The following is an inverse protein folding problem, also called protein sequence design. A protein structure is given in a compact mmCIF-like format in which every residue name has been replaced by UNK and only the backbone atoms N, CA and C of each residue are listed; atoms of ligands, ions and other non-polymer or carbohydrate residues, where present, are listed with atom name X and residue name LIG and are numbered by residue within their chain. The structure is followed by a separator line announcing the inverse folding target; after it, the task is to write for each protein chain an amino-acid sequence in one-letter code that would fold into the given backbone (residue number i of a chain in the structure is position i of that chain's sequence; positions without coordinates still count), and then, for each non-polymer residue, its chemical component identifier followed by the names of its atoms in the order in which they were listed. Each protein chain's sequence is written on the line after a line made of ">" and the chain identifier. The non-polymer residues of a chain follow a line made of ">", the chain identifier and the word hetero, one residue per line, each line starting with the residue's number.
data_IF_661920073226
#
_entry.id   IF_661920073226
#
_cell.length_a   1.000
_cell.length_b   1.000
_cell.length_c   1.000
_cell.angle_alpha   90.00
_cell.angle_beta   90.00
_cell.angle_gamma   90.00
#
_symmetry.space_group_name_H-M   'P 1'
#
loop_
_entity.id
_entity.type
_entity.pdbx_description
1 polymer ?
#
# COMPACT_ATOMS: atom_id res chain seq x y z
N UNK A 1 -2.76 -3.91 20.31
CA UNK A 1 -1.50 -2.57 20.03
C UNK A 1 -0.41 -2.89 20.84
N UNK A 2 0.73 -2.00 20.47
CA UNK A 2 1.72 -2.11 21.05
C UNK A 2 2.87 -0.51 21.12
N UNK A 3 3.41 -0.66 22.61
CA UNK A 3 4.62 0.23 22.59
C UNK A 3 5.91 0.47 21.51
N UNK A 4 6.17 1.42 20.62
CA UNK A 4 7.60 1.43 19.84
C UNK A 4 8.79 1.46 21.06
N UNK A 5 9.67 0.75 20.50
CA UNK A 5 11.02 0.39 21.29
C UNK A 5 11.78 1.44 21.14
N UNK A 6 11.66 2.65 20.51
CA UNK A 6 12.20 4.17 20.55
C UNK A 6 11.89 4.50 21.85
N UNK A 7 12.71 5.51 22.21
CA UNK A 7 12.79 6.20 23.28
C UNK A 7 12.10 7.41 23.31
N UNK A 8 10.87 7.62 22.66
CA UNK A 8 9.52 8.24 22.69
C UNK A 8 8.52 7.31 22.51
N UNK A 9 8.13 6.20 22.89
CA UNK A 9 7.58 4.81 23.66
C UNK A 9 5.79 5.20 22.93
N UNK A 10 5.56 5.77 21.35
CA UNK A 10 4.67 5.82 20.77
C UNK A 10 3.89 4.68 20.66
N UNK A 11 3.18 4.52 21.01
CA UNK A 11 1.59 3.72 20.82
C UNK A 11 1.36 3.49 19.26
N UNK A 12 2.10 2.22 19.17
CA UNK A 12 1.35 1.78 17.63
C UNK A 12 1.22 0.28 17.30
N UNK A 13 0.26 0.40 16.39
CA UNK A 13 0.15 -1.25 15.47
C UNK A 13 0.95 -1.55 14.43
N UNK A 14 1.90 -1.33 13.96
CA UNK A 14 2.73 -1.61 13.65
C UNK A 14 3.73 -2.57 14.07
N UNK A 15 4.61 -2.99 12.79
CA UNK A 15 5.95 -4.20 13.53
C UNK A 15 6.20 -4.81 12.59
N UNK A 16 7.64 -4.79 12.53
CA UNK A 16 8.46 -4.95 11.70
C UNK A 16 9.12 -6.42 11.68
N UNK A 17 8.49 -6.78 10.69
CA UNK A 17 8.85 -8.34 10.51
C UNK A 17 10.65 -8.97 10.61
N UNK A 18 11.46 -8.04 9.97
CA UNK A 18 12.81 -8.70 9.82
C UNK A 18 13.29 -8.55 11.50
N UNK A 19 13.18 -7.33 12.53
CA UNK A 19 13.44 -7.08 13.72
C UNK A 19 12.74 -7.79 14.52
N UNK A 20 11.63 -8.01 14.34
CA UNK A 20 10.53 -8.75 15.75
C UNK A 20 10.05 -7.94 16.45
N UNK A 21 9.88 -6.02 16.14
CA UNK A 21 9.70 -5.52 17.07
C UNK A 21 8.15 -4.53 16.86
N UNK A 22 7.55 -3.64 17.86
CA UNK A 22 6.42 -2.77 17.48
C UNK A 22 7.47 -1.45 16.78
N UNK A 23 7.09 -0.75 16.01
CA UNK A 23 7.79 0.25 15.52
C UNK A 23 7.13 1.66 15.27
N UNK A 24 7.30 2.59 15.53
CA UNK A 24 6.50 3.87 15.16
C UNK A 24 6.98 4.77 13.81
N UNK A 25 6.36 5.57 13.12
CA UNK A 25 6.42 5.71 12.25
C UNK A 25 7.88 6.66 11.79
N UNK A 26 8.37 7.42 12.59
CA UNK A 26 9.51 8.62 12.66
C UNK A 26 10.84 7.36 13.11
N UNK A 27 10.49 6.00 13.78
CA UNK A 27 11.27 4.64 13.16
C UNK A 27 11.91 4.10 12.19
N UNK A 28 10.38 3.77 11.32
CA UNK A 28 10.13 3.68 9.73
C UNK A 28 11.42 4.74 9.15
N UNK A 29 11.45 5.98 9.33
CA UNK A 29 11.87 6.37 8.24
C UNK A 29 13.43 6.59 8.60
N UNK A 30 13.73 6.60 10.27
CA UNK A 30 15.32 7.00 10.41
C UNK A 30 15.55 5.17 10.68
N UNK A 31 15.54 3.97 10.80
CA UNK A 31 15.85 2.83 11.00
C UNK A 31 15.48 1.43 10.41
N UNK A 32 14.20 1.53 9.99
CA UNK A 32 13.65 0.48 9.32
C UNK A 32 13.51 1.39 7.59
N UNK A 33 14.10 1.79 7.24
CA UNK A 33 13.63 2.72 5.41
C UNK A 33 13.31 1.30 4.85
N UNK A 34 14.38 0.34 4.68
CA UNK A 34 14.01 -1.13 3.77
C UNK A 34 13.27 -2.12 4.60
N UNK A 35 12.81 -1.94 5.49
CA UNK A 35 12.41 -3.40 6.34
C UNK A 35 11.06 -3.68 5.76
N UNK A 36 10.55 -4.89 5.74
CA UNK A 36 9.01 -5.40 5.74
C UNK A 36 8.53 -4.68 7.06
N UNK A 37 7.49 -3.66 7.21
CA UNK A 37 6.58 -3.60 7.89
C UNK A 37 4.99 -3.42 7.74
N UNK A 38 4.45 -4.34 8.90
CA UNK A 38 2.97 -4.05 8.53
C UNK A 38 2.13 -3.96 9.74
N UNK A 39 0.90 -4.42 9.45
CA UNK A 39 0.21 -4.41 11.30
C UNK A 39 0.33 -5.46 12.06
N UNK A 40 0.53 -5.66 13.61
CA UNK A 40 0.98 -6.53 14.39
C UNK A 40 -0.24 -7.71 14.08
N UNK A 41 -1.53 -7.57 14.05
CA UNK A 41 -2.24 -8.49 13.52
C UNK A 41 -2.25 -9.37 12.23
N UNK A 42 -1.08 -8.69 11.21
CA UNK A 42 -0.84 -9.32 10.50
C UNK A 42 -0.06 -10.31 10.55
N UNK A 43 0.66 -9.57 11.67
CA UNK A 43 2.14 -10.59 12.03
C UNK A 43 2.19 -11.37 13.05
N UNK A 44 0.70 -11.83 14.04
CA UNK A 44 0.24 -12.90 14.27
C UNK A 44 -0.79 -14.02 13.50
N UNK A 45 -0.63 -13.15 12.32
CA UNK A 45 -1.73 -14.08 11.22
C UNK A 45 -0.89 -15.26 10.41
N UNK A 46 0.21 -14.39 10.57
CA UNK A 46 1.08 -14.54 9.22
C UNK A 46 2.44 -14.14 9.67
N UNK A 47 3.23 -14.72 9.98
CA UNK A 47 4.84 -14.17 9.84
C UNK A 47 6.02 -14.66 9.25
N UNK A 48 5.09 -15.20 7.90
CA UNK A 48 6.47 -15.05 6.98
C UNK A 48 6.25 -13.63 5.74
N UNK A 49 7.51 -13.57 5.50
CA UNK A 49 7.28 -12.41 4.65
C UNK A 49 8.84 -12.67 3.67
N UNK A 50 8.52 -11.55 2.48
CA UNK A 50 9.50 -11.45 1.59
C UNK A 50 10.39 -10.16 1.47
N UNK A 51 11.65 -9.65 1.64
CA UNK A 51 12.50 -8.90 2.08
C UNK A 51 12.77 -8.71 0.56
N UNK A 52 12.23 -8.61 -0.44
CA UNK A 52 12.13 -8.22 -2.14
C UNK A 52 11.24 -7.18 -2.51
N UNK A 53 11.53 -6.35 -3.36
CA UNK A 53 10.81 -5.38 -4.01
C UNK A 53 10.01 -6.36 -4.98
N UNK A 54 8.89 -5.77 -4.48
CA UNK A 54 7.71 -6.85 -5.54
C UNK A 54 7.61 -6.23 -7.35
N UNK A 55 8.52 -5.18 -7.74
CA UNK A 55 8.57 -4.53 -9.30
C UNK A 55 9.93 -5.40 -9.42
N UNK A 56 10.88 -5.91 -9.09
CA UNK A 56 11.70 -5.91 -9.70
C UNK A 56 12.72 -7.51 -8.91
N UNK A 57 11.96 -8.31 -7.95
CA UNK A 57 12.03 -9.41 -7.14
C UNK A 57 13.20 -9.42 -6.53
N UNK A 58 13.88 -8.24 -6.42
CA UNK A 58 15.50 -8.23 -6.07
C UNK A 58 15.53 -7.85 -4.44
N UNK A 59 16.43 -8.20 -3.67
CA UNK A 59 16.60 -7.38 -2.28
C UNK A 59 16.18 -6.24 -2.06
N UNK A 60 15.52 -5.73 -1.40
CA UNK A 60 15.82 -4.20 -0.92
C UNK A 60 16.75 -4.00 -0.02
N UNK A 61 17.33 -4.69 0.45
CA UNK A 61 18.60 -4.61 1.23
C UNK A 61 19.96 -4.82 0.10
N UNK A 62 19.55 -4.77 -1.04
CA UNK A 62 20.58 -4.80 -2.01
C UNK A 62 21.11 -3.06 -2.78
N UNK A 63 22.48 -3.23 -2.54
CA UNK A 63 23.02 -1.93 -2.53
C UNK A 63 22.75 -1.33 -4.07
N UNK A 64 23.00 -2.69 -5.02
CA UNK A 64 23.49 -2.17 -6.83
C UNK A 64 21.91 -1.66 -7.20
N UNK A 65 20.53 -1.55 -6.38
CA UNK A 65 19.99 -1.24 -6.78
C UNK A 65 19.16 0.11 -6.58
N UNK A 66 20.12 0.63 -5.67
CA UNK A 66 20.08 2.18 -4.77
C UNK A 66 19.26 2.49 -4.48
N UNK A 67 18.87 3.46 -4.20
CA UNK A 67 17.75 3.63 -3.02
C UNK A 67 16.27 3.20 -2.92
N UNK A 68 16.05 2.85 -1.94
CA UNK A 68 14.58 2.50 -1.00
C UNK A 68 13.39 3.42 -1.22
N UNK A 69 12.02 3.82 -1.51
CA UNK A 69 11.18 4.62 -1.49
C UNK A 69 9.85 3.89 -0.93
N UNK A 70 9.51 3.97 0.48
CA UNK A 70 8.55 3.61 1.39
C UNK A 70 6.92 4.38 1.19
N UNK A 71 6.20 3.66 0.25
CA UNK A 71 4.80 4.57 0.32
C UNK A 71 4.07 4.80 1.55
N UNK A 72 3.36 5.53 1.98
CA UNK A 72 1.94 5.95 2.70
C UNK A 72 1.20 4.79 3.33
N UNK A 73 0.84 3.75 2.40
CA UNK A 73 0.49 2.24 2.87
C UNK A 73 1.69 1.25 3.63
N UNK A 74 2.56 1.74 3.58
CA UNK A 74 3.97 1.02 4.42
C UNK A 74 4.68 -0.26 3.14
N UNK A 75 4.21 -0.43 1.92
CA UNK A 75 4.67 -0.90 1.10
C UNK A 75 6.34 0.39 0.80
N UNK A 76 7.59 -1.13 0.56
CA UNK A 76 8.80 -0.74 0.09
C UNK A 76 9.20 -1.11 -1.40
N UNK A 77 10.05 -0.01 -2.25
CA UNK A 77 9.92 -0.57 -3.14
C UNK A 77 11.40 0.04 -3.69
N UNK A 78 12.47 -0.20 -4.40
CA UNK A 78 13.22 0.25 -5.32
C UNK A 78 12.86 1.74 -5.93
N UNK A 79 13.22 2.75 -5.27
CA UNK A 79 12.96 4.26 -5.87
C UNK A 79 13.07 4.07 -7.30
N UNK A 80 13.91 3.12 -8.07
CA UNK A 80 14.15 3.70 -9.86
C UNK A 80 13.04 2.22 -9.90
N UNK A 81 12.39 1.12 -9.33
CA UNK A 81 11.64 0.41 -9.88
C UNK A 81 10.41 1.21 -9.83
N UNK A 82 10.17 2.18 -8.89
CA UNK A 82 8.83 3.10 -8.89
C UNK A 82 8.57 3.49 -9.90
N UNK A 83 9.67 3.92 -9.88
CA UNK A 83 9.82 5.29 -11.13
C UNK A 83 9.47 4.91 -12.89
N UNK A 84 10.29 3.56 -13.12
CA UNK A 84 9.95 2.89 -14.14
C UNK A 84 8.52 2.52 -14.13
N UNK A 85 8.11 2.42 -13.01
CA UNK A 85 6.83 1.66 -13.04
C UNK A 85 5.64 2.87 -13.01
N UNK A 86 6.10 3.73 -12.80
CA UNK A 86 5.17 5.20 -13.03
C UNK A 86 5.54 5.80 -14.38
N UNK A 87 6.73 6.01 -15.35
CA UNK A 87 6.82 6.07 -16.39
C UNK A 87 5.84 5.26 -17.51
N UNK A 88 5.87 4.14 -16.93
CA UNK A 88 4.75 3.05 -17.93
C UNK A 88 3.70 3.44 -18.35
N UNK A 89 3.26 3.96 -16.72
CA UNK A 89 1.65 4.36 -17.24
C UNK A 89 1.77 5.66 -18.32
N UNK A 90 0.63 5.79 -18.62
CA UNK A 90 0.38 6.82 -20.00
C UNK A 90 0.51 8.55 -19.33
N UNK A 91 0.51 9.06 -20.15
CA UNK A 91 1.21 10.16 -20.08
C UNK A 91 0.31 11.74 -19.55
N UNK A 92 -1.00 11.31 -19.29
CA UNK A 92 -2.13 11.68 -19.08
C UNK A 92 -2.67 10.80 -17.70
N UNK A 93 -2.34 10.26 -17.24
CA UNK A 93 -2.38 9.58 -15.85
C UNK A 93 -2.76 10.60 -14.74
N UNK A 94 -3.78 11.01 -14.09
CA UNK A 94 -4.25 11.88 -12.91
C UNK A 94 -3.31 11.03 -12.11
N UNK A 95 -2.92 11.52 -10.67
CA UNK A 95 -2.70 11.34 -9.67
C UNK A 95 -3.26 10.20 -8.72
N UNK A 96 -4.58 10.13 -9.02
CA UNK A 96 -4.92 9.38 -8.59
C UNK A 96 -5.00 7.62 -9.23
N UNK A 97 -4.41 8.45 -10.56
CA UNK A 97 -4.43 6.82 -11.27
C UNK A 97 -2.61 6.65 -10.73
N UNK A 98 -2.04 6.51 -10.40
CA UNK A 98 -1.03 5.89 -9.35
C UNK A 98 -0.84 5.65 -8.12
N UNK A 99 -1.23 3.90 -8.16
CA UNK A 99 -1.21 3.28 -7.55
C UNK A 99 -0.04 2.08 -6.89
N UNK A 100 -0.47 1.91 -6.08
CA UNK A 100 0.88 0.79 -5.69
C UNK A 100 0.62 -0.63 -5.86
N UNK A 101 1.60 -0.94 -6.31
CA UNK A 101 1.40 -2.21 -7.25
C UNK A 101 1.00 -3.56 -6.24
N UNK A 102 1.48 -3.23 -5.10
CA UNK A 102 1.02 -4.30 -4.32
C UNK A 102 -0.47 -4.03 -3.56
N UNK A 103 -0.76 -3.09 -3.24
CA UNK A 103 -2.55 -2.89 -2.17
C UNK A 103 -3.10 -1.80 -2.84
N UNK A 104 -3.12 -1.09 -4.15
CA UNK A 104 -3.46 -0.70 -4.87
C UNK A 104 -3.28 0.83 -4.39
N UNK A 105 -3.24 1.18 -3.53
CA UNK A 105 -3.59 2.45 -2.42
C UNK A 105 -3.10 3.27 -3.37
N UNK A 106 -3.22 4.85 -3.24
CA UNK A 106 -2.37 5.96 -3.83
C UNK A 106 -1.28 6.41 -3.41
N UNK A 107 -0.31 6.98 -4.73
CA UNK A 107 0.92 7.04 -4.14
C UNK A 107 1.09 8.55 -3.27
N UNK A 108 0.54 9.21 -4.01
CA UNK A 108 0.43 10.50 -3.30
C UNK A 108 -0.07 10.66 -2.11
N UNK A 109 0.91 11.39 -1.15
CA UNK A 109 0.05 11.50 0.04
C UNK A 109 -0.63 12.41 0.25
N UNK A 110 -2.20 12.46 0.76
CA UNK A 110 -2.92 13.68 0.83
C UNK A 110 -2.48 14.75 1.22
N UNK A 111 -2.93 16.00 0.51
CA UNK A 111 -1.85 17.19 1.08
C UNK A 111 -1.83 17.70 2.75
N UNK A 112 -3.02 17.14 3.34
CA UNK A 112 -4.20 17.73 4.67
C UNK A 112 -2.59 16.48 5.80
N UNK A 113 -1.61 15.36 5.06
CA UNK A 113 -1.82 14.57 6.13
C UNK A 113 -0.16 14.83 6.50
N UNK A 114 0.57 14.96 7.64
CA UNK A 114 0.94 15.23 8.40
C UNK A 114 1.86 13.43 8.93
N UNK A 115 3.00 12.95 8.62
CA UNK A 115 3.08 12.39 8.48
C UNK A 115 4.85 11.77 8.54
N UNK A 116 5.85 11.49 9.51
CA UNK A 116 7.05 11.75 8.53
C UNK A 116 7.52 10.49 7.71
N UNK A 117 6.52 9.86 7.42
CA UNK A 117 6.48 8.88 6.08
C UNK A 117 5.98 9.59 4.86
N UNK A 118 5.08 10.58 4.98
CA UNK A 118 4.80 11.11 3.92
C UNK A 118 5.64 12.01 3.56
N UNK A 119 6.30 12.97 4.81
CA UNK A 119 6.86 13.84 4.07
C UNK A 119 8.55 13.20 3.35
N UNK A 120 8.69 12.37 3.86
CA UNK A 120 10.17 11.75 3.01
C UNK A 120 9.60 11.16 1.79
N UNK A 121 8.33 10.96 1.39
CA UNK A 121 7.86 10.25 0.26
C UNK A 121 7.33 11.41 -0.87
N UNK A 122 6.96 12.50 -0.07
CA UNK A 122 6.96 13.69 -0.70
C UNK A 122 8.12 14.18 -1.22
N UNK A 123 9.18 14.56 -0.83
CA UNK A 123 10.59 14.43 -0.79
C UNK A 123 11.19 13.97 -2.19
N UNK A 124 11.19 11.91 -1.83
CA UNK A 124 11.82 11.36 -2.72
C UNK A 124 10.55 11.93 -4.41
N UNK A 125 9.16 11.87 -4.29
CA UNK A 125 8.53 12.13 -5.37
C UNK A 125 8.88 13.61 -5.61
N UNK A 126 9.23 14.23 -4.95
CA UNK A 126 9.86 15.90 -5.73
C UNK A 126 10.58 16.17 -6.80
N UNK A 127 11.85 14.47 -6.86
CA UNK A 127 12.98 14.64 -7.43
C UNK A 127 12.26 14.12 -8.93
N UNK A 128 11.27 13.81 -9.19
CA UNK A 128 11.04 13.24 -10.27
C UNK A 128 9.39 14.03 -11.15
N UNK A 129 9.63 14.47 -12.45
CA UNK A 129 8.98 15.17 -13.30
C UNK A 129 7.42 14.43 -12.79
N UNK A 130 6.79 13.36 -13.19
CA UNK A 130 5.95 12.57 -13.20
C UNK A 130 5.21 12.95 -11.70
N UNK A 131 5.75 13.23 -10.87
CA UNK A 131 5.18 13.31 -9.70
C UNK A 131 4.71 14.28 -8.90
N UNK A 132 5.89 15.47 -9.80
CA UNK A 132 5.96 16.43 -9.52
C UNK A 132 4.31 17.26 -9.92
N UNK A 133 3.80 17.04 -10.61
CA UNK A 133 2.56 17.45 -11.03
C UNK A 133 1.04 16.94 -10.53
N UNK A 134 1.54 15.44 -9.91
CA UNK A 134 0.80 14.92 -9.16
C UNK A 134 0.42 15.54 -7.54
N UNK A 135 2.30 16.08 -7.33
CA UNK A 135 2.19 16.92 -5.75
C UNK A 135 1.59 18.06 -6.08
N UNK A 136 1.19 18.88 -7.21
CA UNK A 136 1.34 20.18 -7.39
C UNK A 136 2.13 21.33 -7.67
N UNK A 137 3.51 20.40 -7.80
CA UNK A 137 4.42 21.60 -7.95
C UNK A 137 4.77 22.00 -8.93
N UNK A 138 5.22 22.44 -9.51
CA UNK A 138 5.77 23.29 -10.90
C UNK A 138 6.79 22.38 -11.73
N UNK A 139 6.92 21.78 -12.74
CA UNK A 139 7.62 21.06 -13.44
C UNK A 139 9.32 21.59 -13.43
N UNK A 140 10.33 20.48 -13.17
CA UNK A 140 11.66 21.37 -13.64
C UNK A 140 11.82 20.97 -14.92
N UNK A 141 12.17 22.34 -15.59
CA UNK A 141 12.79 22.50 -16.88
C UNK A 141 13.65 21.50 -16.98
N UNK A 142 13.77 20.66 -17.49
CA UNK A 142 14.69 19.95 -18.22
C UNK A 142 15.25 20.78 -19.03
N UNK A 143 16.87 21.12 -18.99
CA UNK A 143 17.68 22.00 -19.65
C UNK A 143 17.69 21.40 -20.80
N UNK A 144 17.32 21.32 -22.46
CA UNK A 144 17.37 20.33 -22.86
C UNK A 144 18.65 21.12 -23.48
N UNK A 145 19.93 20.83 -23.76
CA UNK A 145 21.00 20.76 -24.33
C UNK A 145 21.34 19.93 -24.71
N UNK A 146 20.42 19.49 -26.12
CA UNK A 146 20.80 18.93 -27.80
C UNK A 146 20.03 19.37 -28.20
N UNK A 147 20.14 20.03 -28.99
CA UNK A 147 19.79 20.63 -30.37
C UNK A 147 18.56 20.46 -31.27
N UNK A 148 17.80 21.55 -30.99
CA UNK A 148 17.38 22.28 -31.67
C UNK A 148 17.95 22.20 -33.18
N UNK A 149 17.94 21.16 -34.19
CA UNK A 149 18.26 21.45 -35.79
C UNK A 149 17.33 20.87 -36.64
N UNK A 150 16.09 21.90 -36.37
CA UNK A 150 15.23 21.51 -37.55
C UNK A 150 14.50 22.45 -37.58
N UNK A 151 14.89 23.49 -37.86
CA UNK A 151 14.65 25.34 -38.28
C UNK A 151 14.68 25.17 -39.74
N UNK A 152 12.84 25.12 -40.35
CA UNK A 152 12.92 25.39 -42.18
C UNK A 152 11.18 25.35 -42.08
N UNK A 153 10.47 26.56 -43.09
CA UNK A 153 10.05 27.80 -42.72
C UNK A 153 8.72 27.83 -42.84
N UNK A 154 7.82 28.56 -42.51
CA UNK A 154 6.21 28.64 -43.08
C UNK A 154 6.53 28.95 -44.17
N UNK A 155 5.74 28.17 -45.09
CA UNK A 155 5.00 28.92 -46.29
C UNK A 155 3.41 29.01 -46.58
N UNK A 156 2.95 30.42 -46.77
CA UNK A 156 1.32 30.30 -46.78
C UNK A 156 0.28 29.94 -47.53
N UNK A 157 -0.54 29.56 -47.01
CA UNK A 157 -2.00 29.29 -48.28
C UNK A 157 -2.12 30.00 -49.41
N UNK A 158 -3.09 29.28 -50.38
CA UNK A 158 -4.53 29.42 -49.96
C UNK A 158 -5.49 28.06 -50.90
N UNK A 159 -6.63 27.48 -49.77
CA UNK A 159 -7.98 27.00 -50.08
C UNK A 159 -8.29 26.87 -51.64
N UNK A 160 -9.35 25.32 -51.90
CA UNK A 160 -10.62 25.53 -52.15
C UNK A 160 -10.97 23.76 -52.36
N UNK A 161 -12.10 23.43 -52.27
CA UNK A 161 -12.83 22.44 -52.34
C UNK A 161 -13.80 22.88 -53.56
N UNK A 162 -14.50 21.72 -54.17
CA UNK A 162 -15.85 21.84 -54.79
C UNK A 162 -16.49 20.66 -54.37
N UNK A 163 -17.72 20.82 -54.08
CA UNK A 163 -18.43 19.81 -53.50
C UNK A 163 -19.12 19.47 -55.44
N UNK A 164 -20.00 17.99 -55.19
CA UNK A 164 -21.18 17.36 -55.31
C UNK A 164 -21.42 16.26 -56.26
N UNK A 165 -22.13 15.11 -55.75
CA UNK A 165 -23.31 14.92 -55.80
C UNK A 165 -23.25 13.37 -57.21
N UNK A 166 -23.37 12.31 -57.07
CA UNK A 166 -24.73 12.00 -57.88
C UNK A 166 -24.56 10.00 -57.49
N UNK A 167 -26.31 9.91 -57.38
CA UNK A 167 -26.48 8.60 -57.08
C UNK A 167 -27.00 7.59 -58.13
N UNK A 168 -27.59 6.64 -57.08
CA UNK A 168 -28.15 5.65 -57.61
C UNK A 168 -28.01 3.85 -58.55
N UNK A 169 -28.43 3.12 -58.75
CA UNK A 169 -28.21 2.34 -58.18
C UNK A 169 -28.39 0.87 -58.71
N UNK A 170 -28.17 -0.22 -58.22
CA UNK A 170 -28.41 -1.54 -58.47
C UNK A 170 -27.93 -3.19 -57.20
N UNK A 171 -28.26 -3.80 -57.12
CA UNK A 171 -29.69 -4.42 -56.93
C UNK A 171 -28.47 -6.26 -56.92
N UNK A 172 -28.93 -6.77 -55.66
CA UNK A 172 -28.97 -8.37 -56.07
C UNK A 172 -28.55 -8.62 -54.56
N UNK A 173 -29.53 -9.34 -53.67
CA UNK A 173 -30.28 -10.47 -53.13
C UNK A 173 -28.86 -11.56 -53.16
N UNK A 174 -28.93 -11.98 -51.76
CA UNK A 174 -28.74 -12.69 -50.94
C UNK A 174 -28.54 -13.07 -50.04
N UNK A 175 -29.24 -13.39 -49.25
CA UNK A 175 -28.33 -13.93 -47.53
C UNK A 175 -29.32 -15.31 -47.26
N UNK A 176 -29.18 -16.08 -46.47
CA UNK A 176 -28.51 -17.33 -46.44
C UNK A 176 -29.05 -18.65 -46.53
N UNK A 177 -28.84 -19.79 -46.20
CA UNK A 177 -29.13 -20.51 -46.11
C UNK A 177 -28.53 -21.76 -44.63
N UNK A 178 -29.40 -21.92 -43.68
CA UNK A 178 -28.88 -22.89 -41.91
C UNK A 178 -28.98 -24.08 -42.94
N UNK A 179 -28.04 -25.14 -41.79
CA UNK A 179 -28.26 -26.29 -42.16
C UNK A 179 -28.53 -26.86 -40.53
N UNK A 180 -29.70 -27.49 -40.23
CA UNK A 180 -29.55 -28.23 -38.68
C UNK A 180 -29.88 -29.83 -39.33
N UNK A 181 -29.90 -30.40 -37.78
CA UNK A 181 -30.30 -32.12 -37.64
C UNK A 181 -28.80 -33.19 -37.76
N UNK A 182 -28.79 -33.39 -36.60
CA UNK A 182 -29.49 -34.62 -35.61
C UNK A 182 -28.89 -35.98 -36.18
N UNK A 183 -28.36 -36.55 -35.20
CA UNK A 183 -29.14 -36.89 -33.37
C UNK A 183 -27.88 -38.41 -32.84
N UNK A 184 -28.16 -38.17 -31.80
CA UNK A 184 -28.36 -39.49 -30.84
C UNK A 184 -27.33 -40.59 -31.08
N UNK A 185 -27.01 -41.20 -30.03
CA UNK A 185 -26.70 -42.22 -29.17
C UNK A 185 -25.09 -42.57 -28.27
N UNK A 186 -25.02 -42.30 -26.67
CA UNK A 186 -25.70 -43.29 -26.08
C UNK A 186 -24.95 -44.46 -26.91
N UNK A 187 -23.80 -45.08 -25.37
CA UNK A 187 -23.04 -45.97 -25.25
C UNK A 187 -22.20 -45.96 -24.12
N UNK A 188 -22.08 -46.09 -23.20
CA UNK A 188 -21.65 -47.65 -22.43
C UNK A 188 -20.34 -47.77 -22.00
N UNK A 189 -19.94 -47.77 -20.67
CA UNK A 189 -18.47 -47.99 -19.67
C UNK A 189 -18.57 -49.51 -20.55
N UNK A 190 -17.19 -50.16 -19.96
CA UNK A 190 -17.07 -51.47 -19.71
C UNK A 190 -16.64 -51.19 -18.48
N UNK A 191 -17.36 -51.80 -17.43
CA UNK A 191 -16.38 -52.73 -16.40
C UNK A 191 -15.91 -54.19 -16.60
N UNK A 192 -15.00 -54.17 -15.91
CA UNK A 192 -14.64 -55.45 -15.62
C UNK A 192 -13.38 -55.67 -14.16
N UNK A 193 -13.91 -55.80 -12.78
CA UNK A 193 -13.94 -56.99 -11.93
C UNK A 193 -12.97 -57.78 -12.17
N UNK A 194 -12.58 -58.56 -11.16
CA UNK A 194 -12.34 -59.22 -9.63
C UNK A 194 -11.68 -59.10 -8.90
N UNK A 195 -11.39 -58.87 -8.05
CA UNK A 195 -10.93 -59.99 -6.61
C UNK A 195 -9.90 -59.12 -5.35
N UNK A 196 -11.14 -58.88 -4.09
CA UNK A 196 -10.80 -59.98 -3.33
C UNK A 196 -10.14 -59.08 -1.85
N UNK A 197 -10.22 -58.95 -0.26
CA UNK A 197 -10.53 -59.63 0.67
C UNK A 197 -11.16 -59.07 1.45
N UNK A 198 -12.28 -58.08 2.29
CA UNK A 198 -12.77 -58.19 3.32
C UNK A 198 -11.67 -57.42 4.59
N UNK A 199 -12.27 -56.34 5.41
CA UNK A 199 -12.60 -56.49 6.93
C UNK A 199 -13.46 -55.17 7.50
N UNK A 200 -14.13 -55.76 8.25
CA UNK A 200 -15.91 -55.38 8.62
C UNK A 200 -15.12 -54.02 9.71
N UNK A 201 -15.88 -53.37 10.21
CA UNK A 201 -17.16 -52.98 9.84
C UNK A 201 -17.14 -51.62 10.73
N UNK A 202 -18.41 -50.71 10.98
CA UNK A 202 -18.92 -50.42 12.08
C UNK A 202 -19.06 -48.59 12.36
N UNK A 203 -19.85 -47.80 12.00
CA UNK A 203 -20.12 -46.87 12.77
C UNK A 203 -21.79 -47.38 12.99
N UNK A 204 -22.25 -46.65 14.43
CA UNK A 204 -22.96 -45.85 14.34
C UNK A 204 -22.72 -44.33 14.35
N UNK A 205 -24.03 -43.45 14.75
CA UNK A 205 -24.10 -41.81 15.08
C UNK A 205 -24.83 -41.94 16.03
N UNK A 206 -25.70 -40.92 16.40
CA UNK A 206 -25.02 -39.80 17.71
C UNK A 206 -26.19 -39.91 18.98
N UNK A 207 -25.50 -39.25 19.78
CA UNK A 207 -26.74 -38.94 21.40
C UNK A 207 -26.16 -38.20 22.85
N UNK A 208 -26.47 -36.95 22.76
CA UNK A 208 -27.22 -36.15 23.57
C UNK A 208 -26.40 -36.97 25.18
N UNK A 209 -25.60 -35.77 26.09
CA UNK A 209 -25.85 -35.24 27.24
C UNK A 209 -25.36 -33.91 27.73
N UNK A 210 -26.53 -32.92 28.30
CA UNK A 210 -25.76 -31.91 29.28
C UNK A 210 -25.29 -32.28 30.50
N UNK A 211 -24.53 -31.38 31.51
CA UNK A 211 -25.34 -30.36 32.13
C UNK A 211 -24.25 -28.82 32.38
N UNK A 212 -25.11 -27.73 32.42
CA UNK A 212 -25.49 -26.53 33.23
C UNK A 212 -24.94 -26.42 34.35
N UNK A 213 -24.01 -25.06 33.99
CA UNK A 213 -23.69 -24.50 35.09
C UNK A 213 -24.41 -23.13 34.66
N UNK A 214 -25.13 -22.34 35.11
CA UNK A 214 -25.29 -20.83 35.66
C UNK A 214 -24.71 -20.35 36.90
N UNK A 215 -24.13 -19.33 36.69
CA UNK A 215 -24.17 -18.41 37.48
C UNK A 215 -24.76 -17.10 37.04
N UNK A 216 -25.41 -16.72 38.23
CA UNK A 216 -26.50 -15.53 38.36
C UNK A 216 -25.99 -14.26 38.40
N UNK A 217 -26.63 -13.19 37.64
CA UNK A 217 -26.80 -11.64 37.99
C UNK A 217 -27.21 -11.28 39.80
N UNK A 218 -26.19 -10.93 40.27
CA UNK A 218 -26.66 -9.53 41.56
C UNK A 218 -26.60 -8.30 41.35
N UNK A 219 -27.65 -7.83 41.01
CA UNK A 219 -27.67 -6.32 41.01
C UNK A 219 -28.44 -6.11 42.87
N UNK A 220 -27.52 -4.74 42.97
CA UNK A 220 -28.24 -3.99 44.28
C UNK A 220 -27.62 -2.76 44.25
N UNK A 221 -28.77 -1.51 44.58
CA UNK A 221 -28.78 -0.33 44.61
C UNK A 221 -27.54 0.54 45.33
N UNK A 222 -27.51 1.73 45.26
CA UNK A 222 -26.97 3.19 45.80
C UNK A 222 -27.83 3.36 47.21
N UNK A 223 -26.77 4.03 48.14
CA UNK A 223 -26.93 5.32 48.26
C UNK A 223 -25.81 6.28 48.26
N UNK A 224 -26.56 7.29 48.59
CA UNK A 224 -25.56 8.72 48.29
C UNK A 224 -24.65 9.65 49.54
N UNK A 225 -23.73 10.37 48.94
CA UNK A 225 -23.15 11.83 49.55
C UNK A 225 -22.94 11.85 51.16
N UNK A 226 -22.31 12.42 51.67
CA UNK A 226 -21.23 13.73 51.03
C UNK A 226 -19.60 13.96 51.96
N UNK A 227 -19.29 14.48 51.40
CA UNK A 227 -17.65 14.92 51.76
C UNK A 227 -16.90 15.58 51.48
N UNK A 228 -16.14 16.46 50.59
CA UNK A 228 -14.96 17.28 51.38
C UNK A 228 -13.85 16.47 51.94
N UNK A 229 -13.24 16.82 51.49
CA UNK A 229 -11.33 16.89 51.65
C UNK A 229 -10.63 17.27 50.57
N UNK A 230 -9.75 18.26 50.70
CA UNK A 230 -8.69 19.04 50.80
C UNK A 230 -7.17 17.92 50.46
N UNK A 231 -6.53 17.76 49.40
CA UNK A 231 -5.15 17.15 49.60
C UNK A 231 -4.63 18.09 48.83
N UNK A 232 -3.74 19.16 49.45
CA UNK A 232 -2.45 20.15 48.80
C UNK A 232 -1.45 19.08 48.17
N UNK A 233 -1.02 19.35 47.35
CA UNK A 233 0.10 18.87 46.67
C UNK A 233 1.04 20.36 46.03
N UNK A 234 2.38 20.81 47.10
CA UNK A 234 3.87 20.90 46.82
C UNK A 234 4.04 22.00 45.84
N UNK A 235 4.85 22.85 46.10
CA UNK A 235 5.36 23.78 45.48
C UNK A 235 6.27 23.32 44.97
N UNK A 236 6.90 23.52 43.26
CA UNK A 236 8.10 23.70 42.73
C UNK A 236 7.79 25.07 41.82
N UNK A 237 8.65 26.27 42.19
CA UNK A 237 9.00 27.31 40.97
C UNK A 237 10.52 27.33 41.52
N UNK A 238 11.07 27.77 40.16
CA UNK A 238 12.00 29.42 40.27
C UNK A 238 13.29 28.82 40.18
N UNK A 239 14.44 29.06 39.25
CA UNK A 239 15.38 29.49 39.42
C UNK A 239 16.50 29.13 39.58
N UNK A 240 16.92 28.56 38.18
CA UNK A 240 18.34 28.28 37.67
C UNK A 240 18.82 29.39 37.78
N UNK A 241 19.60 30.09 38.16
CA UNK A 241 20.23 31.59 37.91
C UNK A 241 21.94 30.78 37.34
N UNK A 242 22.48 31.42 36.44
CA UNK A 242 24.08 31.01 36.00
C UNK A 242 24.52 32.63 36.51
N UNK A 243 25.72 31.76 36.85
CA UNK A 243 26.96 32.94 37.15
C UNK A 243 28.47 32.55 37.43
N UNK A 244 28.77 32.92 35.30
CA UNK A 244 30.44 32.58 34.79
C UNK A 244 30.87 33.99 35.52
N UNK A 245 32.37 33.47 36.45
CA UNK A 245 33.50 34.14 36.47
C UNK A 245 34.44 33.55 37.59
N UNK A 246 35.37 33.25 37.63
CA UNK A 246 36.34 34.18 37.23
C UNK A 246 37.83 32.86 37.55
N UNK A 247 38.66 33.93 36.21
CA UNK A 247 39.82 33.72 35.62
C UNK A 247 41.39 32.73 36.86
N UNK A 248 41.85 31.65 36.30
CA UNK A 248 43.48 32.15 36.37
C UNK A 248 44.35 31.80 37.07
N UNK A 249 45.41 31.03 37.41
CA UNK A 249 46.41 30.74 37.03
C UNK A 249 47.78 31.29 37.83
N UNK A 250 49.15 30.37 38.36
CA UNK A 250 49.71 30.61 39.33
C UNK A 250 49.48 29.97 41.07
N UNK A 251 50.35 28.94 41.36
CA UNK A 251 51.57 28.80 41.41
C UNK A 251 52.27 27.20 41.69
#
# INVERSE_FOLDING_TARGET
>A
MGLCKCPKKKVTNLFCFEHRVNVCEHCLVANHDKCIVQSYLQWLQDSDYSPHCALCNKSLSDDTCGQCVRLTCYDVFHFSCLHLYAQALPGNTAPAGYMCPTCHAGIFPPGNMASPVADMLRQALSTVNWARAGLGLPLIEETETVKQAASSPQTTAPTQAPQSASLTPNGGLAAPPPTAHQQSDHVTLPSAELTNLSTLGMSPAPSTTKPSAQVAPLSTSTPARPGLSSHSVISVDGGTNVRNTDKQNMT
#
